data_IF_589006334795
#
_entry.id   IF_589006334795
#
_cell.length_a   1.000
_cell.length_b   1.000
_cell.length_c   1.000
_cell.angle_alpha   90.00
_cell.angle_beta   90.00
_cell.angle_gamma   90.00
#
_symmetry.space_group_name_H-M   'P 1'
#
loop_
_entity.id
_entity.type
_entity.pdbx_description
1 polymer ?
#
# COMPACT_ATOMS: atom_id res chain seq x y z
N UNK A 1 -0.97 12.14 7.05
CA UNK A 1 -1.51 10.78 7.78
C UNK A 1 -2.69 11.31 8.36
N UNK A 2 -3.62 12.53 8.94
CA UNK A 2 -4.84 12.55 9.40
C UNK A 2 -5.97 12.67 8.33
N UNK A 3 -5.66 12.82 7.30
CA UNK A 3 -6.65 12.31 6.29
C UNK A 3 -7.15 10.61 5.77
N UNK A 4 -5.85 10.08 5.60
CA UNK A 4 -5.67 8.76 5.69
C UNK A 4 -6.14 8.12 6.68
N UNK A 5 -5.24 8.10 7.78
CA UNK A 5 -6.20 7.68 9.17
C UNK A 5 -7.62 7.70 9.44
N UNK A 6 -8.49 9.06 8.90
CA UNK A 6 -9.61 9.21 9.28
C UNK A 6 -10.50 9.36 8.12
N UNK A 7 -10.31 9.20 7.20
CA UNK A 7 -10.95 8.96 5.48
C UNK A 7 -11.40 9.96 5.28
N UNK A 8 -12.20 10.68 6.54
CA UNK A 8 -12.68 11.76 5.91
C UNK A 8 -12.43 12.52 7.16
N UNK A 9 -11.80 14.27 7.00
CA UNK A 9 -12.12 15.36 8.00
C UNK A 9 -11.80 16.34 7.59
N UNK A 10 -12.52 17.28 8.60
CA UNK A 10 -12.76 18.93 8.55
C UNK A 10 -11.23 19.72 8.33
N UNK A 11 -10.78 20.66 7.84
CA UNK A 11 -10.18 21.71 8.16
C UNK A 11 -9.89 22.25 9.79
N UNK A 12 -11.20 22.27 9.90
CA UNK A 12 -10.88 22.56 11.41
C UNK A 12 -10.94 21.55 12.23
N UNK A 13 -11.15 20.29 11.83
CA UNK A 13 -10.30 19.21 13.06
C UNK A 13 -8.89 19.21 12.94
N UNK A 14 -8.37 19.26 11.12
CA UNK A 14 -6.62 18.88 11.62
C UNK A 14 -6.31 20.12 12.34
N UNK A 15 -6.87 21.39 12.28
CA UNK A 15 -6.64 22.40 12.85
C UNK A 15 -6.75 22.01 14.71
N UNK A 16 -7.56 21.35 15.37
CA UNK A 16 -7.32 21.10 16.60
C UNK A 16 -6.89 20.10 16.36
N UNK A 17 -6.29 18.59 16.28
CA UNK A 17 -5.58 17.81 16.14
C UNK A 17 -4.25 18.04 15.87
N UNK A 18 -4.02 18.75 15.06
CA UNK A 18 -2.46 19.07 15.09
C UNK A 18 -1.47 20.12 15.39
N UNK A 19 -2.63 20.95 16.21
CA UNK A 19 -2.16 22.34 17.16
C UNK A 19 -2.04 23.61 16.25
N UNK A 20 -2.02 23.19 14.24
CA UNK A 20 -1.47 24.26 13.33
C UNK A 20 -2.73 25.21 13.20
N UNK A 21 -2.24 27.03 13.28
CA UNK A 21 -3.52 27.64 12.80
C UNK A 21 -4.49 27.27 11.38
N UNK A 22 -5.53 27.59 11.51
CA UNK A 22 -6.35 27.63 10.78
C UNK A 22 -5.71 27.97 9.25
N UNK A 23 -5.31 29.10 9.34
CA UNK A 23 -4.78 29.76 7.76
C UNK A 23 -3.88 28.51 7.12
N UNK A 24 -2.65 28.53 8.36
CA UNK A 24 -1.82 27.36 7.93
C UNK A 24 -2.44 26.04 7.16
N UNK A 25 -3.39 25.93 7.87
CA UNK A 25 -4.03 24.22 7.15
C UNK A 25 -4.74 24.51 5.90
N UNK A 26 -5.16 25.72 5.72
CA UNK A 26 -6.13 26.24 4.64
C UNK A 26 -4.89 26.15 3.28
N UNK A 27 -3.75 26.70 3.72
CA UNK A 27 -2.81 27.13 2.65
C UNK A 27 -2.17 25.40 2.00
N UNK A 28 -1.77 24.39 3.41
CA UNK A 28 -1.48 23.04 3.22
C UNK A 28 -2.38 22.18 1.82
N UNK A 29 -3.60 22.41 2.51
CA UNK A 29 -5.04 22.08 1.98
C UNK A 29 -4.60 22.41 0.59
N UNK A 30 -4.65 23.57 0.12
CA UNK A 30 -4.88 23.97 -1.17
C UNK A 30 -3.93 23.34 -1.80
N UNK A 31 -2.44 23.40 -1.56
CA UNK A 31 -1.51 23.03 -1.98
C UNK A 31 -2.20 21.48 -2.45
N UNK A 32 -2.53 20.82 -1.72
CA UNK A 32 -2.91 19.52 -1.78
C UNK A 32 -3.60 19.16 -3.10
N UNK A 33 -4.83 20.04 -2.82
CA UNK A 33 -5.66 20.16 -3.90
C UNK A 33 -5.72 20.18 -5.33
N UNK A 34 -4.56 21.29 -4.97
CA UNK A 34 -3.36 21.70 -6.56
C UNK A 34 -2.93 20.58 -7.27
N UNK A 35 -2.32 19.67 -6.08
CA UNK A 35 -1.33 18.71 -6.06
C UNK A 35 -2.38 17.39 -7.08
N UNK A 36 -3.61 17.56 -6.37
CA UNK A 36 -5.35 16.25 -6.93
C UNK A 36 -4.71 15.74 -5.72
N UNK A 37 -4.40 15.54 -4.33
CA UNK A 37 -3.92 14.65 -3.51
C UNK A 37 -5.42 14.17 -3.16
N UNK A 38 -5.61 15.82 -2.68
CA UNK A 38 -6.84 15.61 -2.25
C UNK A 38 -8.26 16.35 -2.04
N UNK A 39 -9.32 15.80 -2.49
CA UNK A 39 -10.47 16.74 -2.72
C UNK A 39 -11.57 16.92 -1.47
N UNK A 40 -12.31 17.89 -1.97
CA UNK A 40 -13.41 18.07 -1.00
C UNK A 40 -14.96 18.13 -1.47
N UNK A 41 -15.40 17.41 -0.30
CA UNK A 41 -16.77 16.11 -0.67
C UNK A 41 -17.56 17.07 0.41
N UNK A 42 -19.03 17.22 -0.48
CA UNK A 42 -20.02 17.40 0.63
C UNK A 42 -20.86 16.69 1.26
N UNK A 43 -20.38 16.01 1.94
CA UNK A 43 -21.09 14.87 3.20
C UNK A 43 -21.18 15.12 4.13
N UNK A 44 -22.72 15.06 4.60
CA UNK A 44 -22.96 15.53 5.96
C UNK A 44 -24.44 15.90 6.02
N UNK A 45 -25.33 15.58 6.50
CA UNK A 45 -26.72 15.84 7.33
C UNK A 45 -26.44 17.08 7.73
N UNK A 46 -27.14 18.66 7.62
CA UNK A 46 -26.91 19.67 8.32
C UNK A 46 -28.30 19.36 9.28
N UNK A 47 -27.83 19.70 10.41
CA UNK A 47 -28.67 20.44 11.45
C UNK A 47 -29.05 22.13 11.76
N UNK A 48 -29.06 22.26 10.79
CA UNK A 48 -29.49 23.66 10.35
C UNK A 48 -28.65 24.84 10.00
N UNK A 49 -26.88 24.32 9.97
CA UNK A 49 -25.99 24.79 9.77
C UNK A 49 -25.58 25.17 8.45
N UNK A 50 -24.48 25.59 7.70
CA UNK A 50 -23.35 25.51 6.65
C UNK A 50 -22.83 24.26 7.11
N UNK A 51 -22.98 23.12 5.88
CA UNK A 51 -22.87 21.72 5.88
C UNK A 51 -21.17 21.63 5.68
N UNK A 52 -20.08 21.21 6.96
CA UNK A 52 -18.84 21.06 7.05
C UNK A 52 -18.41 20.63 5.84
N UNK A 53 -17.16 21.37 5.11
CA UNK A 53 -16.59 20.66 3.93
C UNK A 53 -15.60 19.70 4.77
N UNK A 54 -15.61 18.68 4.26
CA UNK A 54 -14.99 17.44 4.38
C UNK A 54 -13.98 17.31 3.34
N UNK A 55 -12.64 17.14 3.89
CA UNK A 55 -11.37 16.55 2.98
C UNK A 55 -11.23 15.14 2.72
N UNK A 56 -10.88 14.36 2.01
CA UNK A 56 -10.50 13.08 1.46
C UNK A 56 -9.46 13.33 0.37
N UNK A 57 -8.62 12.04 0.22
CA UNK A 57 -8.05 11.55 -0.49
C UNK A 57 -8.70 11.51 -1.95
N UNK A 58 -8.14 12.00 -3.03
CA UNK A 58 -8.30 11.71 -4.28
C UNK A 58 -8.40 10.32 -5.02
N UNK A 59 -9.17 9.22 -5.17
CA UNK A 59 -8.99 8.14 -5.47
C UNK A 59 -8.40 8.12 -7.11
N UNK A 60 -8.54 9.15 -7.73
CA UNK A 60 -7.74 9.64 -9.01
C UNK A 60 -6.08 9.97 -8.69
N UNK A 61 -5.88 10.04 -7.56
CA UNK A 61 -4.15 10.61 -7.56
C UNK A 61 -3.45 9.82 -7.93
N UNK A 62 -3.55 8.45 -7.81
CA UNK A 62 -2.81 7.47 -8.15
C UNK A 62 -2.89 6.04 -7.64
N UNK A 63 -2.11 4.83 -8.14
CA UNK A 63 -1.86 3.38 -7.66
C UNK A 63 -1.14 2.63 -7.20
N UNK A 64 -1.30 1.88 -6.54
CA UNK A 64 -0.30 1.24 -5.85
C UNK A 64 -0.75 -0.57 -6.00
N UNK A 65 0.47 -1.57 -6.32
CA UNK A 65 0.23 -2.80 -6.83
C UNK A 65 1.33 -3.52 -5.03
N UNK A 66 0.13 -4.54 -5.00
CA UNK A 66 0.90 -5.09 -3.59
C UNK A 66 0.67 -6.65 -4.13
N UNK A 67 2.00 -6.89 -3.57
CA UNK A 67 2.19 -8.72 -4.03
C UNK A 67 2.32 -9.21 -2.64
N UNK A 68 1.52 -10.88 -2.70
CA UNK A 68 1.37 -11.50 -1.36
C UNK A 68 2.18 -12.80 -2.48
N UNK A 69 3.67 -12.91 -2.03
CA UNK A 69 4.28 -13.76 -2.79
C UNK A 69 4.33 -15.18 -2.03
N UNK A 70 3.52 -15.97 -2.01
CA UNK A 70 3.25 -17.68 -1.23
C UNK A 70 3.93 -18.41 -1.89
N UNK A 71 4.35 -19.73 -1.29
CA UNK A 71 5.10 -20.73 -1.90
C UNK A 71 4.44 -21.39 -3.31
N UNK A 72 3.46 -21.27 -3.05
CA UNK A 72 2.65 -22.37 -4.41
C UNK A 72 1.94 -21.07 -5.36
N UNK A 73 1.30 -20.25 -4.87
CA UNK A 73 0.69 -19.59 -5.43
C UNK A 73 1.31 -17.63 -5.02
N UNK A 74 1.10 -16.62 -6.24
CA UNK A 74 1.56 -15.38 -5.84
C UNK A 74 0.31 -15.04 -6.24
N UNK A 75 -0.30 -13.62 -5.14
CA UNK A 75 -1.82 -13.02 -5.13
C UNK A 75 -1.36 -11.68 -5.63
N UNK A 76 -1.54 -10.65 -6.51
CA UNK A 76 -1.70 -9.28 -6.89
C UNK A 76 -2.80 -8.31 -6.54
N UNK A 77 -3.02 -7.03 -5.55
CA UNK A 77 -3.65 -6.06 -5.74
C UNK A 77 -3.64 -5.30 -6.34
N UNK A 78 -4.26 -4.33 -7.45
CA UNK A 78 -4.13 -3.28 -7.60
C UNK A 78 -5.35 -2.46 -6.93
N UNK A 79 -4.40 -1.35 -6.25
CA UNK A 79 -5.40 -0.38 -5.07
C UNK A 79 -5.18 1.03 -5.32
N UNK A 80 -6.02 1.80 -5.30
CA UNK A 80 -5.65 3.30 -5.38
C UNK A 80 -5.88 4.15 -3.76
N UNK A 81 -5.38 4.73 -3.52
CA UNK A 81 -4.77 5.41 -2.05
C UNK A 81 -5.46 5.80 -0.83
N UNK A 82 -6.59 5.22 -1.19
CA UNK A 82 -8.07 5.07 -0.29
C UNK A 82 -7.74 3.48 0.12
N UNK A 83 -6.86 2.77 -0.34
CA UNK A 83 -6.84 1.33 0.08
C UNK A 83 -8.42 0.34 -0.58
N UNK A 84 -8.91 0.97 -1.96
CA UNK A 84 -9.76 0.29 -2.40
C UNK A 84 -8.93 -0.09 -3.31
N UNK A 85 -9.33 -1.59 -3.69
CA UNK A 85 -8.99 -2.43 -4.62
C UNK A 85 -9.60 -2.30 -6.10
N UNK A 86 -9.14 -2.14 -7.25
CA UNK A 86 -9.46 -1.74 -7.90
C UNK A 86 -9.51 -3.32 -9.00
N UNK A 87 -8.12 -3.55 -8.88
CA UNK A 87 -8.15 -5.04 -9.59
C UNK A 87 -7.41 -6.04 -8.91
N UNK A 88 -7.32 -7.69 -9.12
CA UNK A 88 -6.69 -8.47 -8.39
C UNK A 88 -6.29 -9.47 -9.84
N UNK A 89 -5.15 -10.16 -9.44
CA UNK A 89 -4.22 -11.04 -9.90
C UNK A 89 -3.77 -12.17 -9.55
N UNK A 90 -3.80 -13.40 -9.76
CA UNK A 90 -2.61 -14.18 -9.44
C UNK A 90 -2.22 -15.11 -10.25
N UNK A 91 -1.27 -15.80 -9.84
CA UNK A 91 -0.59 -17.24 -10.70
C UNK A 91 0.16 -18.07 -9.63
N UNK A 92 -0.20 -19.65 -10.36
CA UNK A 92 0.62 -20.66 -9.27
C UNK A 92 1.89 -20.89 -9.87
N UNK A 93 2.82 -20.96 -8.73
CA UNK A 93 4.12 -21.80 -9.31
C UNK A 93 4.08 -23.00 -8.99
N UNK A 94 4.51 -23.48 -10.25
CA UNK A 94 4.90 -24.59 -10.84
C UNK A 94 6.33 -25.21 -10.92
N UNK A 95 7.14 -23.92 -11.59
CA UNK A 95 8.53 -23.95 -11.43
C UNK A 95 8.99 -22.40 -11.14
N UNK A 96 9.85 -23.40 -9.89
CA UNK A 96 10.76 -22.56 -8.19
C UNK A 96 11.68 -21.29 -8.31
N UNK A 97 12.06 -21.78 -10.24
CA UNK A 97 13.34 -21.02 -10.45
C UNK A 97 13.13 -19.27 -10.36
N UNK A 98 14.22 -18.58 -10.07
CA UNK A 98 13.32 -17.25 -10.02
C UNK A 98 13.01 -16.76 -10.90
N UNK A 99 14.37 -16.93 -12.47
CA UNK A 99 13.86 -16.32 -13.79
C UNK A 99 12.14 -16.63 -14.25
N UNK A 100 11.74 -17.45 -14.03
CA UNK A 100 10.10 -17.97 -14.41
C UNK A 100 9.25 -17.34 -13.54
N UNK A 101 9.71 -17.40 -11.80
CA UNK A 101 8.70 -16.62 -11.47
C UNK A 101 8.56 -15.48 -11.49
N UNK A 102 10.07 -14.74 -11.40
CA UNK A 102 9.70 -13.15 -12.04
C UNK A 102 9.30 -13.09 -13.04
N UNK A 103 9.30 -13.51 -14.15
CA UNK A 103 8.82 -13.38 -15.50
C UNK A 103 6.95 -13.26 -15.34
N UNK A 104 6.56 -14.60 -14.92
CA UNK A 104 5.18 -14.92 -13.91
C UNK A 104 5.03 -13.24 -13.30
N UNK A 105 5.64 -13.02 -12.51
CA UNK A 105 5.07 -11.63 -11.42
C UNK A 105 5.15 -10.47 -12.38
N UNK A 106 6.00 -10.36 -13.27
CA UNK A 106 5.98 -9.09 -14.45
C UNK A 106 4.73 -9.18 -15.22
N UNK A 107 4.41 -10.45 -15.72
CA UNK A 107 2.96 -10.34 -16.61
C UNK A 107 2.62 -9.74 -15.94
N UNK A 108 1.78 -10.15 -14.72
CA UNK A 108 0.62 -10.31 -13.95
C UNK A 108 0.67 -8.47 -13.17
N UNK A 109 1.90 -8.16 -13.00
CA UNK A 109 1.83 -6.52 -12.76
C UNK A 109 1.48 -6.13 -13.97
N UNK A 110 2.00 -5.96 -15.22
CA UNK A 110 1.80 -5.38 -16.93
C UNK A 110 -0.02 -5.63 -16.84
N UNK A 111 -0.20 -6.93 -16.60
CA UNK A 111 -1.72 -7.10 -16.71
C UNK A 111 -2.60 -6.11 -15.80
N UNK A 112 -2.16 -5.87 -14.64
CA UNK A 112 -2.43 -4.83 -13.52
C UNK A 112 -2.49 -3.56 -14.18
N UNK A 113 -1.74 -2.98 -14.31
CA UNK A 113 -1.00 -1.81 -14.70
C UNK A 113 -2.03 -1.46 -15.64
N UNK A 114 -1.83 -2.42 -16.69
CA UNK A 114 -3.28 -2.00 -18.14
C UNK A 114 -4.50 -1.82 -17.36
N UNK A 115 -4.98 -2.30 -16.31
CA UNK A 115 -6.23 -2.15 -16.21
C UNK A 115 -6.26 -1.38 -15.40
N UNK A 116 -5.89 -0.24 -15.05
CA UNK A 116 -5.16 0.61 -14.05
C UNK A 116 -6.02 1.92 -14.54
N UNK A 117 -7.20 2.46 -13.75
CA UNK A 117 -8.38 3.52 -14.59
C UNK A 117 -7.10 5.15 -14.85
N UNK A 118 -7.31 5.92 -15.55
CA UNK A 118 -7.05 7.12 -15.52
C UNK A 118 -6.13 7.78 -14.44
N UNK A 119 -5.21 8.21 -14.24
CA UNK A 119 -4.97 9.15 -12.97
C UNK A 119 -3.85 10.33 -12.33
N UNK A 120 -3.73 10.76 -11.73
CA UNK A 120 -3.08 11.66 -12.13
C UNK A 120 -1.26 11.43 -12.36
N UNK A 121 -1.29 10.33 -11.48
CA UNK A 121 0.35 10.15 -10.43
C UNK A 121 0.93 8.61 -11.37
N UNK A 122 -0.40 7.94 -12.34
CA UNK A 122 -0.28 6.84 -12.58
C UNK A 122 0.57 5.79 -11.10
N UNK A 123 1.07 4.52 -11.59
CA UNK A 123 1.73 3.50 -10.49
C UNK A 123 2.73 4.67 -9.39
N UNK A 124 2.14 4.65 -8.62
CA UNK A 124 2.88 4.93 -7.28
C UNK A 124 4.35 4.54 -6.64
N UNK A 125 4.20 2.84 -6.78
CA UNK A 125 4.95 1.85 -6.10
C UNK A 125 4.01 0.36 -5.99
N UNK A 126 5.20 -0.37 -5.97
CA UNK A 126 4.91 -1.50 -5.90
C UNK A 126 5.37 -1.89 -4.00
N UNK A 127 4.55 -3.00 -3.37
CA UNK A 127 4.71 -3.69 -2.41
C UNK A 127 4.84 -4.70 -2.22
N UNK A 128 5.88 -5.94 -1.76
CA UNK A 128 5.77 -7.32 -1.90
C UNK A 128 5.81 -7.79 -0.14
N UNK A 129 4.77 -8.79 0.51
CA UNK A 129 5.09 -9.57 1.22
C UNK A 129 5.74 -10.98 0.80
N UNK A 130 6.44 -11.22 1.69
CA UNK A 130 6.95 -12.36 0.92
C UNK A 130 7.58 -13.33 2.32
N UNK A 131 7.43 -14.76 2.31
CA UNK A 131 7.96 -15.68 3.51
C UNK A 131 9.17 -16.00 3.46
N UNK A 132 10.03 -15.35 3.70
CA UNK A 132 11.36 -15.65 4.14
C UNK A 132 12.28 -14.34 4.59
N UNK A 133 13.38 -14.68 4.61
CA UNK A 133 14.45 -13.46 5.09
C UNK A 133 14.84 -12.76 4.69
N UNK A 134 14.86 -11.28 4.91
CA UNK A 134 15.05 -9.97 4.22
C UNK A 134 15.97 -9.53 5.10
N UNK A 135 16.83 -8.78 4.30
CA UNK A 135 17.64 -7.90 5.31
C UNK A 135 17.33 -6.26 5.32
N UNK A 136 18.28 -5.69 5.80
CA UNK A 136 17.51 -4.25 5.98
C UNK A 136 17.69 -3.16 4.74
N UNK A 137 18.60 -3.84 3.47
CA UNK A 137 18.92 -3.19 2.20
C UNK A 137 17.65 -3.77 1.34
N UNK A 138 16.90 -4.74 1.98
CA UNK A 138 15.74 -5.01 0.81
C UNK A 138 15.79 -6.42 0.07
N UNK A 139 16.92 -6.80 0.62
CA UNK A 139 17.76 -8.10 -0.17
C UNK A 139 17.03 -9.32 -0.20
N UNK A 140 16.04 -10.55 -0.49
CA UNK A 140 15.95 -11.61 -0.01
C UNK A 140 17.40 -12.51 0.10
N UNK A 141 17.63 -12.72 1.32
CA UNK A 141 18.04 -13.59 1.94
C UNK A 141 18.09 -14.76 1.65
N UNK A 142 17.22 -15.42 2.10
CA UNK A 142 16.31 -16.78 1.80
C UNK A 142 15.59 -16.66 1.76
N UNK A 143 14.34 -17.58 0.86
CA UNK A 143 12.83 -18.35 0.86
C UNK A 143 13.27 -19.51 1.11
N UNK A 144 12.66 -20.00 2.07
CA UNK A 144 13.29 -21.96 2.46
C UNK A 144 12.69 -22.87 1.06
N UNK A 145 11.32 -22.33 0.71
CA UNK A 145 10.68 -23.44 -0.31
C UNK A 145 11.22 -23.09 -1.38
N UNK A 146 10.90 -21.61 -2.27
CA UNK A 146 11.51 -21.70 -3.33
C UNK A 146 12.86 -22.06 -3.56
N UNK A 147 13.38 -22.09 -2.64
CA UNK A 147 15.42 -22.50 -2.54
C UNK A 147 16.07 -20.72 -3.38
N UNK A 148 15.36 -20.02 -2.66
CA UNK A 148 16.27 -18.21 -3.27
C UNK A 148 16.97 -18.22 -2.28
N UNK A 149 18.07 -17.56 -2.88
CA UNK A 149 19.10 -16.94 -1.95
C UNK A 149 20.03 -15.63 -2.46
N UNK A 150 20.06 -14.82 -2.29
CA UNK A 150 20.54 -13.33 -1.69
C UNK A 150 20.34 -12.75 -3.64
N UNK A 151 18.86 -12.54 -3.38
CA UNK A 151 18.02 -11.98 -4.92
C UNK A 151 17.59 -10.32 -4.24
N UNK A 152 18.03 -10.04 -5.19
CA UNK A 152 17.35 -8.43 -4.95
C UNK A 152 16.61 -8.35 -5.99
N UNK A 153 15.03 -8.32 -5.65
CA UNK A 153 14.07 -8.43 -6.53
C UNK A 153 13.66 -6.63 -6.54
N UNK A 154 13.71 -6.30 -5.53
CA UNK A 154 13.23 -4.85 -5.41
C UNK A 154 14.46 -4.04 -6.69
N UNK A 155 15.15 -4.06 -6.41
CA UNK A 155 16.46 -3.55 -7.60
C UNK A 155 15.65 -3.45 -9.45
N UNK A 156 15.86 -5.03 -9.34
CA UNK A 156 14.73 -5.76 -10.81
C UNK A 156 13.32 -5.47 -11.19
N UNK A 157 12.95 -4.65 -10.29
CA UNK A 157 11.17 -4.31 -10.13
C UNK A 157 11.53 -2.90 -10.39
N UNK A 158 12.23 -2.34 -9.80
CA UNK A 158 12.80 -0.61 -9.68
C UNK A 158 12.68 -0.13 -11.32
N UNK A 159 14.18 -1.04 -11.96
CA UNK A 159 14.60 -0.90 -12.88
C UNK A 159 13.66 -1.38 -14.16
N UNK A 160 12.90 -1.98 -13.86
CA UNK A 160 11.41 -2.34 -14.96
C UNK A 160 10.63 -1.24 -14.48
N UNK A 161 9.79 -0.65 -13.86
CA UNK A 161 8.29 0.00 -13.37
C UNK A 161 9.32 1.48 -12.90
N UNK A 162 10.48 1.96 -12.58
CA UNK A 162 10.96 3.14 -12.36
C UNK A 162 9.89 3.73 -11.24
N UNK A 163 9.28 2.67 -9.95
CA UNK A 163 8.32 3.55 -9.15
C UNK A 163 8.99 2.62 -7.97
N UNK A 164 8.91 3.31 -6.80
CA UNK A 164 9.78 2.75 -5.58
C UNK A 164 8.95 1.44 -5.13
N UNK A 165 9.92 0.46 -4.98
CA UNK A 165 9.67 -0.87 -4.53
C UNK A 165 10.06 -0.80 -3.07
N UNK A 166 8.77 -1.94 -2.60
CA UNK A 166 9.38 -2.07 -0.90
C UNK A 166 8.64 -3.24 -0.51
N UNK A 167 9.86 -3.98 0.11
CA UNK A 167 9.83 -5.41 0.78
C UNK A 167 10.20 -6.29 1.92
N UNK A 168 9.02 -6.82 2.59
CA UNK A 168 8.93 -7.07 4.33
C UNK A 168 8.82 -8.74 4.42
N UNK A 169 9.05 -9.49 5.11
CA UNK A 169 8.37 -10.79 5.33
C UNK A 169 7.04 -10.45 5.75
N UNK A 170 6.15 -11.80 5.21
CA UNK A 170 4.60 -11.30 5.92
C UNK A 170 4.37 -10.89 6.77
N UNK A 171 4.75 -11.80 7.84
CA UNK A 171 4.53 -11.74 9.39
C UNK A 171 4.87 -10.27 9.96
N UNK A 172 6.09 -9.37 9.82
CA UNK A 172 6.44 -8.06 9.64
C UNK A 172 5.19 -7.07 9.43
N UNK A 173 4.98 -7.68 7.69
CA UNK A 173 3.44 -6.58 7.43
C UNK A 173 2.23 -6.93 8.24
N UNK A 174 2.14 -8.31 8.37
CA UNK A 174 0.83 -8.23 9.16
C UNK A 174 1.24 -7.66 10.70
N UNK A 175 2.19 -7.83 11.31
CA UNK A 175 2.48 -6.66 12.37
C UNK A 175 1.94 -5.70 12.47
N UNK A 176 2.97 -5.23 11.40
CA UNK A 176 2.54 -3.23 11.03
C UNK A 176 1.38 -2.71 11.15
N UNK A 177 0.65 -3.64 10.42
CA UNK A 177 -0.95 -3.46 9.97
C UNK A 177 -1.61 -3.41 11.55
N UNK A 178 -1.52 -4.66 11.95
CA UNK A 178 -2.45 -4.86 13.23
C UNK A 178 -2.30 -3.96 14.31
N UNK A 179 -0.63 -3.40 14.24
CA UNK A 179 -0.44 -2.29 15.50
C UNK A 179 -1.05 -0.52 15.02
N UNK A 180 -1.26 -0.62 13.83
CA UNK A 180 -2.28 0.52 13.03
C UNK A 180 -3.69 0.49 13.95
N UNK A 181 -4.31 -0.95 13.61
CA UNK A 181 -6.21 -1.16 13.83
C UNK A 181 -6.02 -1.08 15.37
N UNK A 182 -4.82 -1.66 16.34
CA UNK A 182 -4.93 -1.85 17.60
C UNK A 182 -4.02 -1.01 18.11
N UNK A 183 -3.93 0.33 18.61
CA UNK A 183 -2.93 1.31 18.74
C UNK A 183 -2.70 2.04 20.07
N UNK A 184 -3.85 0.79 20.70
CA UNK A 184 -3.81 0.68 22.42
C UNK A 184 -3.15 -0.03 22.98
N UNK A 185 -2.46 -1.34 22.02
CA UNK A 185 -1.37 -2.23 22.39
C UNK A 185 -0.08 -1.83 22.57
N UNK A 186 1.14 -2.00 23.02
CA UNK A 186 2.22 -1.33 23.16
C UNK A 186 3.29 -2.75 22.29
N UNK A 187 2.67 -3.50 22.47
CA UNK A 187 3.50 -4.46 22.31
C UNK A 187 2.34 -5.62 21.16
N UNK A 188 2.44 -5.99 20.18
CA UNK A 188 1.65 -6.95 19.20
C UNK A 188 2.38 -8.10 18.63
N UNK A 189 2.27 -9.15 18.53
CA UNK A 189 3.13 -9.89 17.86
C UNK A 189 1.72 -10.90 17.20
N UNK A 190 1.53 -10.90 15.64
CA UNK A 190 1.20 -11.65 14.70
C UNK A 190 1.48 -13.00 14.06
N UNK A 191 0.68 -13.89 14.22
CA UNK A 191 0.98 -15.59 14.04
C UNK A 191 -0.21 -15.50 12.86
N UNK A 192 0.40 -15.19 11.65
CA UNK A 192 0.11 -15.96 10.47
C UNK A 192 0.18 -17.61 10.05
N UNK A 193 -0.73 -18.44 10.15
CA UNK A 193 -1.11 -19.88 9.83
C UNK A 193 -1.31 -19.88 8.37
N UNK A 194 -0.86 -20.67 7.54
CA UNK A 194 -1.04 -20.97 5.91
C UNK A 194 -0.74 -22.26 6.25
N UNK A 195 0.03 -22.16 4.38
CA UNK A 195 0.98 -23.12 3.75
C UNK A 195 2.29 -23.02 5.17
N UNK A 196 2.66 -22.28 5.36
CA UNK A 196 3.84 -22.01 6.27
C UNK A 196 3.35 -20.86 7.77
N UNK A 197 3.93 -21.14 8.55
CA UNK A 197 3.51 -20.88 10.11
C UNK A 197 5.06 -19.27 9.44
N UNK A 198 4.54 -17.76 9.97
CA UNK A 198 5.27 -16.82 9.87
C UNK A 198 4.93 -15.83 11.09
N UNK A 199 5.56 -15.11 11.86
CA UNK A 199 5.61 -14.21 12.81
C UNK A 199 6.35 -12.72 12.64
N UNK A 200 5.70 -11.97 13.14
CA UNK A 200 5.84 -10.60 13.24
C UNK A 200 5.58 -9.93 14.36
#
# INVERSE_FOLDING_TARGET
RHILDKKEISRARISEDTGLNKATVSTIVKDWMNLKLVEETTTGDSNGGRRPIILTLSEHAGYCIAVDMGVSHVNLILANIKNEIVARNSFSIHDTAFSNVYASLCSAIDQLTSQMPPSTYGLLGISLAVRGIIDLDGVIRFIPKLAWHNVDICSLLFDRYQVPVHIDNDGNLGASMESRLYPQYEELTVLSISDTISCG
#
